data_IF_964297646681
#
_entry.id   IF_964297646681
#
_cell.length_a   1.000
_cell.length_b   1.000
_cell.length_c   1.000
_cell.angle_alpha   90.00
_cell.angle_beta   90.00
_cell.angle_gamma   90.00
#
_symmetry.space_group_name_H-M   'P 1'
#
loop_
_entity.id
_entity.type
_entity.pdbx_description
1 polymer ?
#
# COMPACT_ATOMS: atom_id res chain seq x y z
N UNK A 1 6.46 -13.56 -9.19
CA UNK A 1 5.84 -14.40 -7.91
C UNK A 1 4.91 -14.72 -7.63
N UNK A 2 4.66 -15.52 -6.79
CA UNK A 2 3.34 -16.71 -6.74
C UNK A 2 3.22 -17.18 -4.97
N UNK A 3 2.14 -16.83 -4.45
CA UNK A 3 1.69 -17.17 -3.27
C UNK A 3 1.03 -18.54 -3.70
N UNK A 4 1.80 -19.77 -2.94
CA UNK A 4 1.64 -21.24 -3.20
C UNK A 4 0.71 -21.59 -2.20
N UNK A 5 0.82 -20.95 -0.90
CA UNK A 5 0.12 -21.47 -0.05
C UNK A 5 -0.49 -20.62 0.78
N UNK A 6 -1.54 -20.57 1.31
CA UNK A 6 -2.56 -19.74 2.64
C UNK A 6 -2.68 -20.71 3.60
N UNK A 7 -2.43 -20.20 4.94
CA UNK A 7 -2.79 -20.96 6.33
C UNK A 7 -3.14 -19.61 7.17
N UNK A 8 -4.48 -19.73 7.35
CA UNK A 8 -4.72 -18.52 8.38
C UNK A 8 -5.30 -19.42 9.85
N UNK A 9 -5.58 -19.20 10.65
CA UNK A 9 -5.42 -19.06 12.26
C UNK A 9 -6.31 -18.19 13.21
N UNK A 10 -7.45 -17.84 13.65
CA UNK A 10 -7.96 -17.18 14.51
C UNK A 10 -7.71 -15.87 13.98
N UNK A 11 -8.00 -15.47 12.57
CA UNK A 11 -7.61 -14.25 12.05
C UNK A 11 -9.35 -13.97 11.42
N UNK A 12 -9.90 -12.71 11.99
CA UNK A 12 -11.06 -12.14 11.79
C UNK A 12 -12.19 -12.89 12.02
N UNK A 13 -13.06 -13.28 11.08
CA UNK A 13 -14.00 -14.49 11.19
C UNK A 13 -13.43 -15.70 10.63
N UNK A 14 -12.37 -16.42 10.26
CA UNK A 14 -11.81 -17.27 9.95
C UNK A 14 -11.37 -17.96 11.29
N UNK A 15 -11.78 -19.54 11.50
CA UNK A 15 -10.85 -20.12 12.61
C UNK A 15 -10.05 -20.89 12.06
N UNK A 16 -9.66 -21.71 11.70
CA UNK A 16 -8.53 -22.25 10.61
C UNK A 16 -9.05 -22.55 9.07
N UNK A 17 -7.82 -22.09 8.50
CA UNK A 17 -7.88 -22.83 6.74
C UNK A 17 -6.74 -22.92 6.50
N UNK A 18 -6.62 -23.63 5.39
CA UNK A 18 -5.62 -23.74 4.70
C UNK A 18 -5.95 -23.83 3.03
N UNK A 19 -4.98 -23.09 2.16
CA UNK A 19 -5.86 -22.83 0.94
C UNK A 19 -4.49 -22.63 -0.13
N UNK A 20 -4.72 -23.74 -1.23
CA UNK A 20 -3.50 -23.30 -2.09
C UNK A 20 -4.18 -23.03 -3.24
N UNK A 21 -3.63 -21.78 -3.47
CA UNK A 21 -4.33 -20.72 -4.28
C UNK A 21 -3.65 -21.14 -5.89
N UNK A 22 -4.40 -20.63 -6.99
CA UNK A 22 -3.75 -21.18 -8.51
C UNK A 22 -2.94 -19.97 -8.96
N UNK A 23 -1.94 -20.30 -9.63
CA UNK A 23 -0.98 -19.24 -10.08
C UNK A 23 -1.42 -17.59 -11.06
N UNK A 24 -2.94 -18.23 -11.67
CA UNK A 24 -2.93 -17.34 -12.33
C UNK A 24 -4.23 -16.48 -11.55
N UNK A 25 -5.78 -16.94 -11.94
CA UNK A 25 -6.77 -16.02 -11.42
C UNK A 25 -7.77 -17.02 -10.08
N UNK A 26 -7.80 -16.31 -8.67
CA UNK A 26 -8.30 -16.74 -7.91
C UNK A 26 -9.65 -16.23 -7.70
N UNK A 27 -10.91 -16.35 -7.82
CA UNK A 27 -11.81 -15.80 -7.36
C UNK A 27 -12.74 -16.20 -6.11
N UNK A 28 -12.68 -15.11 -5.33
CA UNK A 28 -13.38 -15.57 -3.91
C UNK A 28 -14.74 -15.14 -3.98
N UNK A 29 -15.54 -15.42 -3.82
CA UNK A 29 -17.10 -15.42 -4.35
C UNK A 29 -18.05 -15.64 -3.40
N UNK A 30 -19.57 -14.89 -2.98
CA UNK A 30 -20.23 -15.16 -2.06
C UNK A 30 -20.89 -13.73 -1.64
N UNK A 31 -21.76 -14.02 -0.87
CA UNK A 31 -22.90 -12.74 -0.34
C UNK A 31 -21.55 -11.69 0.77
N UNK A 32 -22.40 -11.02 0.81
CA UNK A 32 -21.90 -9.83 1.20
C UNK A 32 -21.66 -10.48 2.94
N UNK A 33 -20.64 -9.49 3.74
CA UNK A 33 -19.98 -10.19 4.85
C UNK A 33 -19.94 -11.49 5.42
N UNK A 34 -19.33 -12.53 4.37
CA UNK A 34 -18.98 -13.53 4.59
C UNK A 34 -17.72 -13.36 5.12
N UNK A 35 -16.53 -12.92 4.41
CA UNK A 35 -15.08 -12.46 5.23
C UNK A 35 -14.46 -12.67 3.49
N UNK A 36 -15.07 -12.44 2.78
CA UNK A 36 -14.20 -12.56 1.30
C UNK A 36 -13.05 -11.52 1.49
N UNK A 37 -13.32 -10.06 1.50
CA UNK A 37 -12.02 -8.97 1.86
C UNK A 37 -11.05 -9.61 2.89
N UNK A 38 -11.30 -10.57 4.15
CA UNK A 38 -10.48 -11.20 5.00
C UNK A 38 -9.31 -11.53 4.72
N UNK A 39 -9.36 -12.45 3.27
CA UNK A 39 -8.69 -13.48 2.34
C UNK A 39 -7.96 -12.54 2.21
N UNK A 40 -8.14 -11.37 1.19
CA UNK A 40 -7.17 -10.36 0.79
C UNK A 40 -6.39 -9.35 2.16
N UNK A 41 -6.95 -9.28 2.68
CA UNK A 41 -6.40 -8.69 4.04
C UNK A 41 -5.18 -9.50 4.72
N UNK A 42 -5.54 -10.94 4.68
CA UNK A 42 -4.71 -11.33 4.78
C UNK A 42 -3.64 -11.84 4.44
N UNK A 43 -3.31 -11.98 2.85
CA UNK A 43 -2.51 -12.03 1.81
C UNK A 43 -1.70 -10.39 1.68
N UNK A 44 -2.58 -8.91 1.51
CA UNK A 44 -2.08 -7.91 1.85
C UNK A 44 -0.71 -7.82 3.10
N UNK A 45 -1.94 -8.32 4.42
CA UNK A 45 -0.62 -7.73 5.25
C UNK A 45 0.69 -8.94 5.55
N UNK A 46 0.53 -10.19 4.61
CA UNK A 46 2.01 -11.00 4.34
C UNK A 46 2.99 -10.28 4.00
N UNK A 47 2.60 -9.08 2.84
CA UNK A 47 3.41 -8.71 2.04
C UNK A 47 3.62 -7.12 2.63
N UNK A 48 2.29 -6.47 3.22
CA UNK A 48 3.00 -4.79 3.82
C UNK A 48 3.06 -4.90 5.07
N UNK A 49 3.44 -5.64 6.03
CA UNK A 49 2.92 -5.85 7.24
C UNK A 49 1.94 -4.96 8.30
N UNK A 50 0.94 -4.19 7.74
CA UNK A 50 0.12 -3.71 7.84
C UNK A 50 -1.47 -4.37 7.46
N UNK A 51 -2.23 -3.92 8.02
CA UNK A 51 -3.74 -4.35 7.29
C UNK A 51 -4.47 -2.74 6.44
N UNK A 52 -4.81 -2.94 5.49
CA UNK A 52 -5.16 -1.66 4.52
C UNK A 52 -6.33 -1.18 5.12
N UNK A 53 -7.57 -1.68 6.51
CA UNK A 53 -8.45 -1.34 6.96
C UNK A 53 -8.60 -0.96 7.99
N UNK A 54 -7.39 -1.42 8.93
CA UNK A 54 -7.43 -1.10 10.48
C UNK A 54 -5.89 -0.99 10.82
N UNK A 55 -5.69 0.37 11.74
CA UNK A 55 -4.46 -0.08 12.35
C UNK A 55 -4.72 -0.69 13.78
N UNK A 56 -5.57 -1.11 14.46
CA UNK A 56 -5.52 -2.11 15.64
C UNK A 56 -5.52 -3.48 15.58
N UNK A 57 -4.46 -4.00 15.95
CA UNK A 57 -3.80 -5.71 15.93
C UNK A 57 -5.22 -6.46 16.55
N UNK A 58 -6.23 -5.90 17.81
CA UNK A 58 -7.17 -6.58 18.28
C UNK A 58 -8.29 -6.97 16.94
N UNK A 59 -8.57 -6.10 16.39
CA UNK A 59 -9.33 -6.40 15.04
C UNK A 59 -9.10 -7.27 14.29
N UNK A 60 -7.72 -7.64 14.42
CA UNK A 60 -7.50 -8.75 12.91
C UNK A 60 -7.37 -10.13 13.83
N UNK A 61 -7.65 -10.28 15.29
CA UNK A 61 -7.97 -11.31 16.12
C UNK A 61 -9.14 -12.08 16.34
N UNK A 62 -9.57 -13.10 15.53
CA UNK A 62 -11.16 -13.58 15.74
C UNK A 62 -11.60 -13.50 17.47
N UNK A 63 -12.71 -13.31 17.35
CA UNK A 63 -13.51 -12.02 18.83
C UNK A 63 -12.89 -13.64 19.64
N UNK A 64 -12.87 -13.85 20.85
CA UNK A 64 -12.36 -14.64 21.99
C UNK A 64 -11.06 -15.43 21.98
N UNK A 65 -10.03 -15.32 20.68
CA UNK A 65 -8.72 -15.77 20.70
C UNK A 65 -7.73 -14.64 21.42
N UNK A 66 -6.66 -15.04 22.11
CA UNK A 66 -5.68 -14.51 22.17
C UNK A 66 -4.20 -13.75 21.33
N UNK A 67 -4.66 -14.53 20.24
CA UNK A 67 -3.65 -14.10 19.03
C UNK A 67 -4.14 -14.53 17.61
N UNK A 68 -4.20 -14.06 16.47
CA UNK A 68 -4.29 -14.51 15.38
C UNK A 68 -2.91 -14.87 14.38
N UNK A 69 -3.11 -15.64 13.50
CA UNK A 69 -1.80 -16.19 12.65
C UNK A 69 -1.96 -16.26 11.27
N UNK A 70 -1.01 -15.65 10.41
CA UNK A 70 -0.97 -15.88 9.14
C UNK A 70 0.21 -16.32 8.61
N UNK A 71 0.17 -17.23 7.81
CA UNK A 71 1.18 -17.56 7.14
C UNK A 71 1.08 -17.73 5.79
N UNK A 72 1.95 -17.96 4.77
CA UNK A 72 2.06 -18.26 3.79
C UNK A 72 3.64 -18.30 3.21
N UNK A 73 3.03 -18.74 1.92
CA UNK A 73 4.70 -20.24 0.90
C UNK A 73 4.43 -19.14 -0.28
N UNK A 74 5.80 -18.36 -0.16
CA UNK A 74 5.71 -17.48 -1.47
C UNK A 74 6.73 -18.01 -2.69
N UNK A 75 6.80 -18.04 -3.81
CA UNK A 75 7.67 -18.36 -4.55
C UNK A 75 7.79 -17.11 -5.58
N UNK A 76 9.50 -16.71 -5.95
CA UNK A 76 9.85 -16.25 -7.01
C UNK A 76 11.14 -16.81 -7.53
N UNK A 77 11.26 -16.86 -8.87
CA UNK A 77 12.16 -17.13 -9.62
C UNK A 77 12.91 -18.50 -9.36
N UNK A 78 11.94 -19.76 -8.67
CA UNK A 78 11.83 -20.73 -8.21
C UNK A 78 12.45 -21.10 -7.17
N UNK A 79 12.63 -19.62 -5.93
CA UNK A 79 12.90 -19.77 -4.51
C UNK A 79 11.44 -19.50 -4.01
N UNK A 80 11.91 -20.64 -3.26
CA UNK A 80 10.87 -20.66 -1.61
C UNK A 80 11.03 -19.97 -0.68
N UNK A 81 10.00 -19.32 0.03
CA UNK A 81 10.14 -18.68 1.19
C UNK A 81 8.70 -18.87 1.97
N UNK A 82 9.24 -19.29 3.25
CA UNK A 82 7.50 -19.19 4.02
C UNK A 82 7.34 -17.72 5.05
N UNK A 83 6.76 -17.13 4.83
CA UNK A 83 6.22 -16.06 6.06
C UNK A 83 5.28 -16.34 6.52
N UNK A 84 5.55 -16.04 7.77
CA UNK A 84 4.55 -15.88 9.06
C UNK A 84 4.53 -15.00 9.97
N UNK A 85 3.29 -14.60 10.28
CA UNK A 85 2.96 -13.29 11.33
C UNK A 85 2.22 -13.63 12.00
N UNK A 86 2.39 -13.92 13.34
CA UNK A 86 1.51 -13.60 14.55
C UNK A 86 1.15 -12.31 15.12
N UNK A 87 0.14 -12.28 15.30
CA UNK A 87 -1.05 -11.09 15.68
C UNK A 87 -1.27 -11.01 17.30
N UNK A 88 -0.91 -9.91 18.11
CA UNK A 88 -1.17 -9.91 19.61
C UNK A 88 -1.62 -8.54 19.68
N UNK A 89 -2.29 -8.33 20.58
CA UNK A 89 -2.88 -7.02 20.58
C UNK A 89 -1.55 -5.64 21.00
N UNK A 90 -0.94 -5.90 21.52
CA UNK A 90 0.36 -5.37 22.19
C UNK A 90 1.39 -5.01 20.30
N UNK A 91 1.50 -6.29 19.24
CA UNK A 91 2.23 -6.28 18.27
C UNK A 91 2.11 -7.38 17.54
N UNK A 92 2.87 -7.42 16.43
CA UNK A 92 3.36 -8.83 15.61
C UNK A 92 4.43 -8.78 15.48
N UNK A 93 4.71 -10.18 15.24
CA UNK A 93 6.02 -11.00 15.06
C UNK A 93 5.96 -11.97 14.04
N UNK A 94 7.13 -11.29 13.11
CA UNK A 94 7.31 -12.16 12.21
C UNK A 94 8.20 -12.31 11.58
N UNK A 95 8.25 -14.01 11.12
CA UNK A 95 9.05 -15.11 10.98
C UNK A 95 9.03 -15.57 9.35
N UNK A 96 10.26 -15.54 8.78
CA UNK A 96 10.51 -15.47 7.70
C UNK A 96 11.21 -17.05 7.28
N UNK A 97 11.34 -18.19 7.19
CA UNK A 97 11.85 -19.43 6.84
C UNK A 97 12.09 -19.92 8.50
N UNK A 98 11.19 -19.67 9.06
CA UNK A 98 11.72 -19.90 10.51
C UNK A 98 12.12 -18.90 11.47
N UNK A 99 12.95 -18.08 10.20
CA UNK A 99 14.00 -17.26 11.28
C UNK A 99 13.33 -15.68 11.54
N UNK A 100 13.38 -15.15 12.97
CA UNK A 100 12.38 -14.19 13.34
C UNK A 100 12.92 -12.81 12.36
N UNK A 101 12.01 -11.88 11.93
CA UNK A 101 12.50 -10.70 11.54
C UNK A 101 12.90 -9.85 12.67
N UNK A 102 13.84 -9.52 12.93
CA UNK A 102 14.40 -8.06 13.99
C UNK A 102 14.27 -7.04 13.65
N UNK A 103 14.91 -6.72 12.35
CA UNK A 103 15.11 -5.49 11.49
C UNK A 103 14.05 -5.83 9.84
N UNK A 104 13.09 -4.73 10.03
CA UNK A 104 12.28 -4.35 8.67
C UNK A 104 13.52 -4.79 7.81
N UNK A 105 14.97 -4.29 7.48
CA UNK A 105 15.44 -4.45 6.19
C UNK A 105 16.15 -5.58 6.28
N UNK A 106 15.62 -7.47 7.10
CA UNK A 106 15.93 -8.59 7.04
C UNK A 106 14.50 -8.97 5.95
N UNK A 107 13.40 -8.09 5.82
CA UNK A 107 11.92 -8.33 5.15
C UNK A 107 12.24 -7.69 3.60
N UNK A 108 12.63 -8.52 2.94
CA UNK A 108 13.30 -7.53 1.37
C UNK A 108 11.96 -7.67 0.38
N UNK A 109 10.68 -7.58 1.35
CA UNK A 109 9.39 -7.73 0.11
C UNK A 109 9.19 -9.23 -0.54
N UNK A 110 9.23 -9.99 0.35
CA UNK A 110 9.09 -11.71 -0.31
C UNK A 110 7.89 -11.48 -0.90
N UNK A 111 7.30 -10.82 -0.38
CA UNK A 111 5.47 -10.51 -1.22
C UNK A 111 5.12 -9.29 -1.50
N UNK A 112 5.34 -8.64 -3.10
CA UNK A 112 5.02 -7.76 -3.66
C UNK A 112 3.58 -7.83 -4.15
N UNK A 113 2.41 -7.03 -3.12
CA UNK A 113 0.87 -7.08 -3.85
C UNK A 113 0.71 -5.93 -4.25
N UNK A 114 -0.46 -5.52 -5.22
CA UNK A 114 -0.81 -4.23 -4.88
C UNK A 114 -2.40 -4.44 -4.77
N UNK A 115 -3.20 -3.80 -3.69
CA UNK A 115 -4.14 -4.11 -3.74
C UNK A 115 -5.22 -2.55 -4.66
N UNK A 116 -6.56 -3.24 -4.94
CA UNK A 116 -7.39 -2.49 -5.54
C UNK A 116 -8.30 -2.48 -4.72
N UNK A 117 -9.04 -1.55 -3.97
CA UNK A 117 -10.29 -1.42 -3.09
C UNK A 117 -10.92 -0.47 -2.89
N UNK A 118 -12.13 -0.38 -2.97
CA UNK A 118 -13.23 0.76 -2.76
C UNK A 118 -12.75 1.83 -2.26
N UNK A 119 -12.08 1.72 -0.97
CA UNK A 119 -11.74 2.81 0.16
C UNK A 119 -10.68 3.60 0.17
N UNK A 120 -10.10 3.08 -1.26
CA UNK A 120 -8.42 3.82 -1.50
C UNK A 120 -8.67 4.62 -2.90
N UNK A 121 -10.00 4.94 -3.61
CA UNK A 121 -11.05 6.11 -3.75
C UNK A 121 -11.35 7.20 -2.98
N UNK A 122 -11.22 6.72 -1.86
CA UNK A 122 -11.59 8.16 -1.01
C UNK A 122 -10.11 8.89 -0.31
N UNK A 123 -9.26 8.22 -0.19
CA UNK A 123 -7.72 8.16 -0.11
C UNK A 123 -7.51 9.64 -0.84
N UNK A 124 -7.63 9.07 -2.39
CA UNK A 124 -7.14 10.16 -3.34
C UNK A 124 -7.57 11.24 -3.56
N UNK A 125 -8.57 12.10 -3.10
CA UNK A 125 -9.59 12.83 -2.55
C UNK A 125 -9.26 13.47 -1.26
N UNK A 126 -9.43 12.46 -0.52
CA UNK A 126 -8.89 12.89 1.32
C UNK A 126 -8.39 13.73 1.43
N UNK A 127 -7.88 13.75 2.80
CA UNK A 127 -6.51 14.56 3.13
C UNK A 127 -5.13 13.91 2.68
N UNK A 128 -4.38 15.15 2.92
CA UNK A 128 -3.06 15.37 2.58
C UNK A 128 -2.39 13.83 3.10
N UNK A 129 -2.93 13.30 3.85
CA UNK A 129 -2.54 11.67 4.85
C UNK A 129 -2.90 10.75 4.41
N UNK A 130 -3.91 10.73 3.61
CA UNK A 130 -4.28 9.73 2.42
C UNK A 130 -3.69 9.56 1.81
N UNK A 131 -3.79 10.66 0.76
CA UNK A 131 -2.47 10.72 -0.45
C UNK A 131 -0.82 10.11 0.02
N UNK A 132 -0.27 10.51 0.87
CA UNK A 132 1.22 10.39 1.95
C UNK A 132 0.97 8.60 1.80
N UNK A 133 -0.31 7.73 2.47
CA UNK A 133 -0.01 7.00 3.18
C UNK A 133 -0.35 5.58 1.24
N UNK A 134 -0.78 6.68 0.44
CA UNK A 134 -1.14 5.54 -1.01
C UNK A 134 0.57 5.87 -1.56
N UNK A 135 1.29 6.59 -1.56
CA UNK A 135 2.65 7.06 -2.00
C UNK A 135 3.27 6.35 -1.42
N UNK A 136 3.61 6.13 0.00
CA UNK A 136 4.62 5.19 0.56
C UNK A 136 3.89 3.97 0.70
N UNK A 137 3.66 3.75 0.77
CA UNK A 137 2.88 1.76 0.36
C UNK A 137 3.82 1.24 -1.24
N UNK A 138 2.94 2.50 -2.04
CA UNK A 138 3.83 1.96 -2.99
C UNK A 138 5.34 2.06 -3.76
N UNK A 139 5.93 3.43 -2.64
CA UNK A 139 7.30 3.10 -2.60
C UNK A 139 8.14 2.38 -2.00
N UNK A 140 7.17 1.51 -0.71
CA UNK A 140 7.86 0.28 0.21
C UNK A 140 7.82 -1.12 -0.54
N UNK A 141 6.55 -0.86 -1.99
CA UNK A 141 6.91 -2.26 -2.43
C UNK A 141 7.94 -2.12 -3.81
N UNK A 142 8.36 -0.85 -3.87
CA UNK A 142 9.37 -0.85 -4.97
C UNK A 142 10.94 -0.52 -4.22
N UNK A 143 10.91 -0.50 -3.42
CA UNK A 143 12.00 -0.05 -2.20
C UNK A 143 11.92 -0.73 -0.72
N UNK A 144 12.21 -1.68 -0.06
CA UNK A 144 11.89 -2.29 1.10
C UNK A 144 12.27 -1.22 1.98
N UNK A 145 13.62 -0.47 1.77
CA UNK A 145 14.57 0.02 2.68
C UNK A 145 13.51 1.46 3.31
N UNK A 146 12.91 1.63 2.43
CA UNK A 146 11.60 2.73 2.85
C UNK A 146 11.20 2.77 4.55
N UNK A 147 10.75 1.48 4.88
CA UNK A 147 10.34 1.27 5.78
C UNK A 147 10.65 1.48 6.90
N UNK A 148 12.37 1.66 6.88
CA UNK A 148 13.60 1.79 7.81
C UNK A 148 13.70 2.80 7.83
N UNK A 149 13.79 3.60 7.13
CA UNK A 149 14.01 5.35 7.09
C UNK A 149 12.70 5.68 7.30
N UNK A 150 11.64 5.90 7.10
CA UNK A 150 10.11 5.99 7.51
C UNK A 150 10.23 5.73 8.97
N UNK A 151 10.74 4.52 9.80
CA UNK A 151 10.93 3.98 11.17
C UNK A 151 11.92 5.67 12.01
N UNK A 152 12.55 5.35 11.45
CA UNK A 152 13.98 6.35 11.63
C UNK A 152 13.31 7.68 11.89
N UNK A 153 12.49 8.50 10.56
CA UNK A 153 11.92 9.50 10.76
C UNK A 153 10.86 9.80 11.51
N UNK A 154 9.87 8.98 11.94
CA UNK A 154 8.64 8.51 12.71
C UNK A 154 9.60 8.59 14.55
N UNK A 155 10.72 7.58 14.70
CA UNK A 155 11.27 8.23 15.98
C UNK A 155 12.08 9.29 16.17
N UNK A 156 12.80 10.11 15.24
CA UNK A 156 12.87 11.37 15.54
C UNK A 156 11.66 12.36 16.33
N UNK A 157 10.70 12.34 14.98
CA UNK A 157 9.13 13.04 14.94
C UNK A 157 8.74 12.63 16.32
N UNK A 158 8.72 11.63 17.03
CA UNK A 158 8.36 11.77 18.15
C UNK A 158 8.41 12.01 19.16
N UNK A 159 9.82 11.92 19.20
CA UNK A 159 10.72 12.52 20.71
C UNK A 159 10.89 14.14 20.35
N UNK A 160 11.07 14.52 18.71
CA UNK A 160 11.21 16.52 18.87
C UNK A 160 9.65 16.35 19.54
N UNK A 161 8.44 16.13 18.97
CA UNK A 161 7.15 16.11 19.40
C UNK A 161 6.84 16.33 20.71
N UNK A 162 7.76 15.02 21.69
CA UNK A 162 7.71 14.58 22.96
C UNK A 162 8.27 16.32 23.83
N UNK A 163 9.55 16.23 23.57
CA UNK A 163 10.37 17.49 24.05
C UNK A 163 9.42 19.14 23.76
N UNK A 164 8.95 19.24 22.69
CA UNK A 164 8.25 20.28 22.55
C UNK A 164 6.84 20.50 23.53
N UNK A 165 6.32 19.36 23.58
CA UNK A 165 5.05 19.44 24.66
C UNK A 165 5.57 19.73 25.80
N UNK A 166 6.65 19.50 26.24
CA UNK A 166 7.55 19.61 27.85
C UNK A 166 8.17 20.95 28.12
N UNK A 167 8.04 21.42 26.43
CA UNK A 167 8.51 22.91 26.81
C UNK A 167 10.52 23.25 26.92
N UNK A 168 10.95 21.86 26.19
CA UNK A 168 12.20 21.97 26.45
C UNK A 168 13.20 22.86 25.66
N UNK A 169 14.51 23.26 26.25
CA UNK A 169 15.04 24.53 25.48
C UNK A 169 15.39 24.35 24.50
N UNK A 170 15.78 25.51 23.39
CA UNK A 170 16.68 24.85 21.59
C UNK A 170 17.40 23.89 21.84
N UNK A 171 18.73 23.78 22.52
CA UNK A 171 19.81 23.19 22.82
C UNK A 171 19.34 21.43 23.18
N UNK A 172 18.35 21.13 23.82
CA UNK A 172 17.72 19.81 23.77
C UNK A 172 17.18 19.35 22.43
N UNK A 173 16.34 20.42 22.07
CA UNK A 173 15.52 20.19 20.55
C UNK A 173 16.59 19.54 19.29
N UNK A 174 17.79 20.51 19.88
CA UNK A 174 18.61 20.77 18.24
C UNK A 174 18.77 18.96 17.74
N UNK A 175 19.79 18.28 18.74
CA UNK A 175 19.93 16.37 18.10
C UNK A 175 18.78 16.36 18.03
N UNK A 176 17.65 16.23 17.93
CA UNK A 176 16.24 15.72 17.33
C UNK A 176 15.95 16.06 16.01
N UNK A 177 16.29 17.42 16.06
CA UNK A 177 15.93 18.34 14.95
C UNK A 177 16.62 18.29 13.73
N UNK A 178 18.17 17.97 13.86
CA UNK A 178 18.88 17.69 12.97
C UNK A 178 18.71 16.02 12.83
N UNK A 179 18.32 15.10 13.71
CA UNK A 179 18.34 13.93 13.16
C UNK A 179 16.62 13.66 12.28
N UNK A 180 15.83 14.66 12.49
CA UNK A 180 14.99 15.03 11.90
C UNK A 180 14.82 15.43 10.33
N UNK A 181 15.43 16.71 9.99
CA UNK A 181 16.19 16.51 8.99
C UNK A 181 16.96 15.34 7.69
N UNK A 182 18.05 15.18 8.68
CA UNK A 182 18.86 13.94 7.93
C UNK A 182 17.55 12.63 7.12
N UNK A 183 16.89 12.00 8.74
CA UNK A 183 16.00 11.36 7.97
C UNK A 183 14.45 11.63 7.20
N UNK A 184 14.15 13.07 7.59
CA UNK A 184 13.15 13.57 6.41
C UNK A 184 13.60 13.61 5.18
N UNK A 185 14.68 14.43 4.93
CA UNK A 185 15.34 14.51 3.64
C UNK A 185 15.39 13.06 2.80
N UNK A 186 16.06 12.19 3.45
CA UNK A 186 15.65 10.93 2.66
C UNK A 186 14.27 10.05 2.29
N UNK A 187 13.67 10.04 3.58
CA UNK A 187 12.40 10.05 3.50
C UNK A 187 11.87 10.58 1.79
N UNK A 188 11.69 11.85 1.69
CA UNK A 188 11.55 13.04 0.45
C UNK A 188 12.22 12.20 -0.78
N UNK A 189 13.76 12.32 -0.52
CA UNK A 189 14.28 11.76 -1.74
C UNK A 189 13.91 10.59 -1.96
N UNK A 190 13.68 9.61 -1.36
CA UNK A 190 12.82 8.03 -1.64
C UNK A 190 11.73 8.13 -2.43
N UNK A 191 10.63 8.92 -1.87
CA UNK A 191 9.40 9.47 -2.74
C UNK A 191 9.82 10.21 -4.60
N UNK A 192 10.50 11.09 -4.45
CA UNK A 192 11.28 11.59 -5.31
C UNK A 192 11.55 10.85 -6.51
N UNK A 193 12.71 9.70 -6.22
CA UNK A 193 12.67 8.81 -6.79
C UNK A 193 12.25 8.39 -7.81
N UNK A 194 11.35 7.35 -7.10
CA UNK A 194 10.35 6.68 -7.32
C UNK A 194 9.11 7.47 -8.14
N UNK A 195 8.63 8.63 -7.58
CA UNK A 195 7.65 9.45 -8.62
C UNK A 195 7.89 9.79 -9.93
N UNK A 196 9.63 10.20 -9.77
CA UNK A 196 10.75 10.22 -11.62
C UNK A 196 9.72 9.09 -12.42
N UNK A 197 10.23 7.52 -11.94
CA UNK A 197 9.49 6.76 -12.62
C UNK A 197 8.17 6.40 -12.64
N UNK A 198 7.23 6.56 -11.47
CA UNK A 198 5.92 6.60 -11.49
C UNK A 198 5.51 7.24 -12.45
N UNK A 199 5.68 8.47 -12.70
CA UNK A 199 4.37 9.43 -13.26
C UNK A 199 4.44 9.45 -14.40
N UNK A 200 5.41 8.99 -15.60
CA UNK A 200 5.65 9.19 -17.23
C UNK A 200 4.69 7.71 -17.24
N UNK A 201 4.35 6.92 -16.67
CA UNK A 201 3.96 5.24 -16.38
C UNK A 201 2.37 5.95 -15.99
N UNK A 202 1.71 6.59 -15.15
CA UNK A 202 0.82 7.18 -14.46
C UNK A 202 -0.12 7.87 -15.45
N UNK A 203 0.68 8.67 -16.64
CA UNK A 203 0.12 9.45 -17.93
C UNK A 203 0.38 8.57 -18.86
N UNK A 204 0.85 7.77 -19.42
CA UNK A 204 0.39 7.00 -19.75
C UNK A 204 -0.69 6.26 -19.97
N UNK A 205 -0.80 5.44 -19.06
CA UNK A 205 -2.07 4.84 -18.14
C UNK A 205 -3.09 5.67 -18.48
N UNK A 206 -3.00 6.62 -17.65
CA UNK A 206 -4.60 7.80 -17.81
C UNK A 206 -5.06 8.31 -19.27
N UNK A 207 -4.04 8.25 -19.87
CA UNK A 207 -3.84 8.64 -21.66
C UNK A 207 -5.24 7.71 -22.17
N UNK A 208 -4.47 6.13 -21.88
CA UNK A 208 -5.08 5.26 -22.55
C UNK A 208 -6.21 5.10 -21.84
N UNK A 209 -6.92 5.04 -20.86
CA UNK A 209 -8.21 5.06 -20.10
C UNK A 209 -9.04 6.00 -20.87
N UNK A 210 -8.25 6.98 -20.60
CA UNK A 210 -9.36 7.87 -20.96
C UNK A 210 -9.42 8.20 -22.96
N UNK A 211 -8.45 7.55 -23.88
CA UNK A 211 -8.54 7.62 -25.29
C UNK A 211 -7.80 9.22 -25.29
N UNK A 212 -6.78 9.61 -24.69
CA UNK A 212 -6.33 10.75 -24.95
C UNK A 212 -7.08 12.02 -24.76
N UNK A 213 -8.26 12.20 -24.06
CA UNK A 213 -9.11 13.02 -23.82
C UNK A 213 -8.73 14.26 -22.61
N UNK A 214 -7.99 13.56 -21.75
CA UNK A 214 -7.81 14.12 -20.73
C UNK A 214 -6.15 13.93 -19.93
N UNK A 215 -5.30 14.33 -19.14
CA UNK A 215 -4.23 14.48 -18.62
C UNK A 215 -4.11 14.38 -17.10
N UNK A 216 -3.33 13.65 -16.69
CA UNK A 216 -3.11 13.46 -15.20
C UNK A 216 -1.71 13.74 -14.97
N UNK A 217 -1.47 14.03 -13.93
CA UNK A 217 -0.32 14.67 -13.30
C UNK A 217 -0.22 14.37 -11.54
N UNK A 218 0.90 13.99 -10.85
CA UNK A 218 1.12 13.73 -9.76
C UNK A 218 2.36 14.60 -9.31
N UNK A 219 1.78 15.79 -8.36
CA UNK A 219 3.49 16.66 -8.27
C UNK A 219 3.10 16.61 -6.54
N UNK A 220 4.55 16.91 -6.37
CA UNK A 220 5.02 16.43 -5.21
C UNK A 220 6.35 17.49 -5.12
N UNK A 221 6.44 18.57 -4.44
CA UNK A 221 7.66 19.09 -4.44
C UNK A 221 8.98 18.78 -3.31
N UNK A 222 10.28 19.22 -3.38
CA UNK A 222 10.39 19.66 -4.86
C UNK A 222 11.01 18.44 -5.84
N UNK A 223 10.97 18.83 -6.95
CA UNK A 223 11.38 17.87 -7.96
C UNK A 223 12.81 17.82 -8.65
N UNK A 224 13.41 16.80 -8.76
CA UNK A 224 15.00 16.63 -8.60
C UNK A 224 16.21 17.44 -7.45
N UNK A 225 16.01 17.06 -6.81
CA UNK A 225 16.52 17.67 -5.52
C UNK A 225 17.05 16.79 -5.07
N UNK A 226 18.64 17.31 -4.75
CA UNK A 226 19.28 16.09 -3.98
C UNK A 226 19.47 16.10 -2.62
N UNK A 227 19.89 15.33 -1.97
CA UNK A 227 19.36 14.92 -0.13
C UNK A 227 19.78 16.01 0.46
N UNK A 228 21.20 16.81 0.14
CA UNK A 228 21.73 17.43 0.66
C UNK A 228 20.56 19.25 0.56
N UNK A 229 20.28 19.28 -0.10
CA UNK A 229 19.02 20.57 -0.58
C UNK A 229 18.09 19.90 0.08
N UNK A 230 17.45 18.92 -0.06
CA UNK A 230 16.22 18.46 1.10
C UNK A 230 16.42 18.98 2.25
N UNK A 231 17.62 18.30 2.97
CA UNK A 231 17.71 19.10 4.11
C UNK A 231 18.23 20.32 4.65
N UNK A 232 18.62 21.54 3.30
CA UNK A 232 18.89 22.58 3.86
C UNK A 232 17.41 23.49 3.77
N UNK A 233 16.53 22.84 3.03
CA UNK A 233 15.03 23.05 2.75
C UNK A 233 14.80 22.88 3.99
N UNK A 234 14.72 21.71 4.46
CA UNK A 234 13.89 21.07 5.43
C UNK A 234 14.27 21.70 7.29
N UNK A 235 15.79 22.18 7.48
CA UNK A 235 16.30 23.14 8.04
C UNK A 235 15.80 24.63 8.27
N UNK A 236 15.62 25.11 6.82
CA UNK A 236 15.12 26.64 6.53
C UNK A 236 13.15 26.41 7.17
N UNK A 237 12.77 25.18 6.75
CA UNK A 237 11.19 25.20 7.33
C UNK A 237 11.32 24.97 8.97
N UNK A 238 11.73 23.95 9.50
CA UNK A 238 11.56 23.97 10.75
C UNK A 238 12.33 25.29 11.39
N UNK A 239 12.96 26.08 11.00
CA UNK A 239 13.63 27.60 11.40
C UNK A 239 12.23 28.46 11.66
N UNK A 240 11.80 28.51 9.89
CA UNK A 240 11.09 29.06 10.01
C UNK A 240 9.23 29.23 11.32
N UNK A 241 9.53 27.91 11.09
CA UNK A 241 8.35 27.27 12.08
C UNK A 241 8.09 27.47 13.50
N UNK A 242 9.22 27.30 14.25
CA UNK A 242 9.65 27.33 15.35
C UNK A 242 9.31 27.98 16.18
N UNK A 243 8.57 28.83 16.64
CA UNK A 243 7.85 29.99 17.41
C UNK A 243 6.26 29.07 17.08
N UNK A 244 5.79 28.59 16.32
CA UNK A 244 4.78 28.15 15.97
C UNK A 244 4.57 26.59 16.65
N UNK A 245 5.64 26.24 16.70
CA UNK A 245 5.51 24.67 17.00
C UNK A 245 5.88 24.57 18.32
N UNK A 246 6.89 25.67 18.96
CA UNK A 246 6.68 25.78 20.65
C UNK A 246 5.21 26.10 21.10
N UNK A 247 4.33 26.43 20.49
CA UNK A 247 3.18 27.06 20.97
C UNK A 247 1.82 25.73 20.63
N UNK A 248 2.32 25.16 19.60
CA UNK A 248 1.60 23.95 19.81
C UNK A 248 1.87 22.74 20.29
N UNK A 249 3.22 22.27 20.57
CA UNK A 249 3.78 21.36 21.05
C UNK A 249 4.24 20.32 20.04
N UNK A 250 4.05 20.96 18.34
CA UNK A 250 3.80 19.46 17.39
C UNK A 250 4.83 20.36 16.48
N UNK A 251 5.32 19.56 15.68
CA UNK A 251 6.19 19.70 14.21
C UNK A 251 5.40 19.98 13.40
N UNK A 252 5.79 21.26 12.82
CA UNK A 252 4.64 21.56 11.38
C UNK A 252 5.58 21.15 10.40
N UNK A 253 6.96 21.18 10.08
CA UNK A 253 7.56 20.82 8.92
C UNK A 253 8.19 19.43 8.82
N UNK A 254 7.90 18.81 7.57
CA UNK A 254 8.69 17.64 6.89
C UNK A 254 7.48 16.66 6.28
N UNK A 255 8.27 15.64 6.06
CA UNK A 255 7.68 14.47 5.20
C UNK A 255 5.98 13.74 5.33
N UNK A 256 6.04 14.41 7.16
CA UNK A 256 4.69 13.93 7.62
C UNK A 256 3.54 15.09 7.12
N UNK A 257 3.97 16.18 6.58
CA UNK A 257 2.87 17.62 6.43
C UNK A 257 3.35 17.73 5.00
N UNK A 258 4.19 17.12 4.29
CA UNK A 258 3.85 17.34 3.03
C UNK A 258 2.39 17.01 2.07
N UNK A 259 1.86 17.74 0.88
CA UNK A 259 1.69 17.49 0.23
C UNK A 259 1.56 17.07 -0.64
N UNK A 260 0.50 16.02 -1.83
CA UNK A 260 0.76 15.32 -3.13
C UNK A 260 -0.32 15.76 -3.75
N UNK A 261 -0.30 16.62 -4.78
CA UNK A 261 -1.39 16.74 -5.53
C UNK A 261 -1.35 16.05 -6.58
N UNK A 262 -2.91 15.49 -6.66
CA UNK A 262 -3.33 14.72 -7.57
C UNK A 262 -3.91 15.63 -8.52
N UNK A 263 -3.72 16.07 -10.28
CA UNK A 263 -4.44 16.61 -10.70
C UNK A 263 -5.01 16.16 -12.08
N UNK A 264 -5.99 16.26 -12.82
CA UNK A 264 -6.47 16.26 -14.40
C UNK A 264 -6.95 17.17 -14.55
N UNK A 265 -6.03 17.51 -16.20
CA UNK A 265 -6.03 18.80 -16.58
C UNK A 265 -5.73 20.39 -16.30
N UNK A 266 -4.42 19.73 -15.25
CA UNK A 266 -3.77 20.68 -14.59
C UNK A 266 -4.75 21.07 -13.29
N UNK A 267 -6.08 20.95 -12.80
CA UNK A 267 -7.05 20.91 -11.97
C UNK A 267 -7.31 19.92 -10.88
N UNK A 268 -6.63 20.19 -9.75
CA UNK A 268 -7.04 19.47 -8.37
C UNK A 268 -7.88 18.38 -8.46
N UNK A 269 -7.63 16.95 -8.21
CA UNK A 269 -8.14 16.18 -8.45
C UNK A 269 -9.43 16.11 -7.19
N UNK A 270 -8.99 16.59 -6.10
CA UNK A 270 -9.55 17.15 -5.01
C UNK A 270 -10.73 17.91 -4.74
N UNK A 271 -10.71 19.12 -5.44
CA UNK A 271 -11.40 20.10 -5.56
C UNK A 271 -12.23 20.28 -6.37
N UNK A 272 -11.76 19.76 -8.07
CA UNK A 272 -12.56 19.85 -9.13
C UNK A 272 -12.91 19.00 -9.41
N UNK A 273 -12.20 17.40 -9.24
CA UNK A 273 -12.22 15.92 -10.01
C UNK A 273 -13.62 14.80 -9.66
N UNK A 274 -14.52 14.64 -11.02
CA UNK A 274 -15.70 14.08 -11.01
C UNK A 274 -15.29 12.35 -9.89
N UNK A 275 -16.24 11.77 -9.76
CA UNK A 275 -16.22 10.46 -9.29
C UNK A 275 -15.20 9.43 -10.19
N UNK A 276 -16.02 9.95 -11.57
CA UNK A 276 -15.28 8.84 -12.98
C UNK A 276 -13.61 9.37 -12.88
N UNK A 277 -13.01 10.60 -12.54
CA UNK A 277 -11.62 10.78 -12.78
C UNK A 277 -11.01 10.23 -11.57
N UNK A 278 -11.95 10.11 -10.70
CA UNK A 278 -11.21 9.78 -9.24
C UNK A 278 -10.81 8.30 -9.63
N UNK A 279 -11.87 7.22 -10.35
CA UNK A 279 -11.49 6.45 -10.16
C UNK A 279 -10.80 5.68 -11.31
N UNK A 280 -10.63 6.12 -12.49
CA UNK A 280 -9.45 6.58 -13.27
C UNK A 280 -8.04 7.04 -13.39
N UNK A 281 -7.96 7.79 -12.37
CA UNK A 281 -6.73 8.39 -11.62
C UNK A 281 -6.54 7.34 -10.87
N UNK A 282 -6.53 6.51 -9.91
CA UNK A 282 -6.83 5.34 -9.04
C UNK A 282 -6.41 4.67 -9.84
N UNK A 283 -7.15 3.89 -11.01
CA UNK A 283 -6.94 2.91 -11.67
C UNK A 283 -5.35 2.79 -12.36
N UNK A 284 -5.16 4.39 -12.84
CA UNK A 284 -3.93 4.27 -13.57
C UNK A 284 -2.36 4.58 -12.77
N UNK A 285 -2.94 5.12 -11.23
CA UNK A 285 -1.87 5.15 -10.73
C UNK A 285 -1.22 3.60 -10.61
N UNK A 286 -2.25 3.02 -9.93
CA UNK A 286 -2.16 1.36 -9.59
C UNK A 286 -1.45 0.41 -10.99
N UNK A 287 -2.08 0.86 -12.01
CA UNK A 287 -1.58 -0.29 -13.30
C UNK A 287 -0.35 0.65 -13.46
N UNK A 288 0.04 1.93 -13.39
CA UNK A 288 1.38 2.16 -12.97
C UNK A 288 1.98 1.67 -12.25
N UNK A 289 1.71 1.22 -11.11
CA UNK A 289 2.43 0.75 -9.75
C UNK A 289 2.78 -0.26 -10.46
N UNK A 290 2.07 -0.88 -10.68
CA UNK A 290 2.32 -3.03 -11.40
C UNK A 290 3.55 -2.64 -12.72
N UNK A 291 3.02 -1.89 -13.72
CA UNK A 291 4.36 -1.31 -14.50
C UNK A 291 5.49 -1.14 -13.92
N UNK A 292 5.79 -0.27 -13.05
CA UNK A 292 7.31 0.21 -11.81
C UNK A 292 8.00 -0.89 -11.26
N UNK A 293 6.96 -2.01 -10.88
CA UNK A 293 7.41 -3.35 -10.14
C UNK A 293 7.92 -4.16 -11.27
N UNK A 294 7.45 -4.57 -12.29
CA UNK A 294 7.53 -5.23 -13.45
C UNK A 294 8.99 -4.69 -13.78
N UNK A 295 9.27 -3.42 -14.79
CA UNK A 295 10.18 -2.84 -15.56
C UNK A 295 11.55 -2.66 -14.34
N UNK A 296 11.54 -2.01 -13.17
CA UNK A 296 12.33 -1.90 -12.17
C UNK A 296 12.39 -2.97 -11.06
N UNK A 297 11.39 -3.90 -10.43
CA UNK A 297 11.88 -4.87 -9.88
C UNK A 297 12.14 -5.99 -10.16
N UNK A 298 11.42 -6.08 -11.52
CA UNK A 298 11.56 -7.19 -12.34
C UNK A 298 10.79 -8.36 -11.85
N UNK A 299 9.61 -8.01 -10.98
CA UNK A 299 8.83 -9.45 -11.08
C UNK A 299 7.79 -8.28 -10.65
N UNK A 300 6.38 -9.18 -11.43
CA UNK A 300 5.21 -9.35 -11.24
C UNK A 300 4.45 -9.42 -9.87
N UNK A 301 4.12 -8.14 -9.34
CA UNK A 301 3.49 -8.33 -8.06
C UNK A 301 2.21 -9.54 -7.81
N UNK A 302 1.47 -9.74 -6.52
CA UNK A 302 0.24 -10.32 -6.47
C UNK A 302 -0.14 -9.06 -6.67
N UNK A 303 -1.89 -9.22 -7.56
CA UNK A 303 -2.86 -8.46 -7.57
C UNK A 303 -4.45 -8.91 -6.64
N UNK A 304 -4.45 -8.05 -5.98
CA UNK A 304 -5.91 -8.35 -4.90
C UNK A 304 -6.82 -6.92 -5.22
N UNK A 305 -7.64 -7.42 -5.85
CA UNK A 305 -9.00 -6.93 -6.78
C UNK A 305 -10.21 -7.12 -5.69
N UNK A 306 -10.88 -5.64 -4.67
CA UNK A 306 -11.71 -6.19 -3.79
C UNK A 306 -13.10 -5.34 -4.16
N UNK A 307 -14.47 -6.26 -4.43
CA UNK A 307 -15.21 -5.66 -5.25
C UNK A 307 -15.26 -5.01 -6.68
N UNK A 308 -14.02 -4.95 -6.95
CA UNK A 308 -13.85 -3.59 -8.24
C UNK A 308 -14.84 -4.24 -9.14
N UNK A 309 -15.54 -5.37 -9.51
CA UNK A 309 -16.82 -5.31 -10.89
C UNK A 309 -17.81 -4.22 -10.63
N UNK A 310 -18.31 -3.69 -9.54
CA UNK A 310 -19.19 -2.37 -8.82
C UNK A 310 -18.16 -1.55 -8.65
N UNK A 311 -16.89 -0.89 -8.89
CA UNK A 311 -16.69 0.37 -8.77
C UNK A 311 -16.45 0.82 -9.83
N UNK A 312 -16.34 0.25 -11.01
CA UNK A 312 -15.60 0.45 -12.33
C UNK A 312 -16.41 0.24 -13.56
N UNK A 313 -17.05 1.61 -14.39
CA UNK A 313 -17.45 1.13 -15.39
C UNK A 313 -17.09 0.48 -16.20
N UNK A 314 -17.91 -0.22 -17.53
CA UNK A 314 -17.83 -0.91 -18.88
C UNK A 314 -16.29 -1.16 -19.24
N UNK A 315 -16.30 0.20 -19.87
CA UNK A 315 -15.13 0.58 -20.66
C UNK A 315 -13.76 0.73 -19.53
N UNK A 316 -13.81 1.28 -18.67
CA UNK A 316 -12.88 0.95 -17.67
C UNK A 316 -12.36 -0.56 -16.60
N UNK A 317 -13.14 -1.14 -16.84
CA UNK A 317 -13.77 -2.65 -16.98
C UNK A 317 -12.78 -3.44 -17.69
N UNK A 318 -12.99 -3.03 -19.54
CA UNK A 318 -12.65 -3.73 -20.33
C UNK A 318 -10.85 -3.30 -20.66
N UNK A 319 -10.51 -2.18 -20.54
CA UNK A 319 -9.14 -1.84 -20.15
C UNK A 319 -8.62 -2.41 -19.19
N UNK A 320 -8.97 -2.95 -18.00
CA UNK A 320 -7.80 -2.70 -16.73
C UNK A 320 -8.13 -4.66 -16.96
N UNK A 321 -9.45 -5.37 -17.33
CA UNK A 321 -9.21 -6.63 -17.90
C UNK A 321 -8.16 -7.16 -18.83
N UNK A 322 -8.04 -6.47 -20.16
CA UNK A 322 -6.89 -6.26 -20.98
C UNK A 322 -5.78 -6.15 -20.53
N UNK A 323 -5.56 -5.41 -19.85
CA UNK A 323 -4.27 -5.15 -19.08
C UNK A 323 -3.99 -6.36 -18.13
N UNK A 324 -4.64 -7.01 -17.68
CA UNK A 324 -4.50 -8.32 -16.66
C UNK A 324 -4.12 -9.52 -17.43
N UNK A 325 -5.13 -9.80 -18.76
CA UNK A 325 -4.77 -10.82 -19.53
C UNK A 325 -3.31 -11.02 -20.52
N UNK A 326 -2.41 -9.49 -20.59
CA UNK A 326 -1.74 -9.47 -21.21
C UNK A 326 -0.35 -9.51 -19.99
N UNK A 327 -0.58 -9.75 -19.06
CA UNK A 327 0.70 -9.71 -18.15
C UNK A 327 -0.31 -11.49 -17.20
N UNK A 328 1.05 -11.96 -17.07
CA UNK A 328 0.62 -13.34 -16.08
C UNK A 328 1.23 -13.70 -14.86
N UNK A 329 0.08 -12.26 -14.26
CA UNK A 329 0.04 -12.14 -12.99
C UNK A 329 -0.91 -12.85 -11.79
N UNK A 330 -0.58 -13.36 -10.79
CA UNK A 330 -1.02 -14.21 -9.66
C UNK A 330 -2.43 -13.00 -9.29
N UNK A 331 -3.49 -13.24 -9.68
CA UNK A 331 -4.46 -12.56 -8.67
C UNK A 331 -5.69 -13.41 -8.08
N UNK A 332 -5.97 -12.91 -7.18
CA UNK A 332 -6.65 -12.58 -5.70
C UNK A 332 -8.03 -11.59 -6.70
N UNK A 333 -9.78 -12.29 -6.58
CA UNK A 333 -10.60 -11.20 -6.75
C UNK A 333 -12.22 -11.63 -6.02
N UNK A 334 -12.11 -10.64 -5.35
CA UNK A 334 -13.60 -10.80 -4.38
C UNK A 334 -15.01 -10.26 -5.35
N UNK A 335 -15.58 -10.98 -5.43
CA UNK A 335 -17.30 -10.69 -5.86
C UNK A 335 -18.85 -11.54 -5.31
N UNK A 336 -19.91 -11.21 -5.62
CA UNK A 336 -20.92 -11.55 -5.14
C UNK A 336 -21.07 -12.55 -6.69
N UNK A 337 -20.67 -11.95 -7.59
CA UNK A 337 -21.20 -12.59 -9.08
C UNK A 337 -19.63 -13.17 -9.47
N UNK A 338 -19.60 -14.57 -9.58
CA UNK A 338 -18.41 -14.95 -10.37
C UNK A 338 -18.49 -14.88 -11.88
N UNK A 339 -19.77 -15.08 -12.34
CA UNK A 339 -19.75 -15.00 -13.87
C UNK A 339 -19.33 -14.01 -14.13
N UNK A 340 -19.64 -12.87 -14.21
CA UNK A 340 -19.09 -11.90 -13.90
C UNK A 340 -17.27 -11.66 -14.81
N UNK A 341 -16.90 -12.70 -13.82
CA UNK A 341 -15.22 -12.35 -13.95
C UNK A 341 -15.18 -13.81 -14.84
N UNK A 342 -15.53 -14.69 -14.94
CA UNK A 342 -15.17 -15.80 -15.98
C UNK A 342 -15.92 -15.34 -17.29
N UNK A 343 -17.17 -14.66 -17.59
CA UNK A 343 -17.11 -13.73 -18.93
C UNK A 343 -15.84 -13.60 -19.10
N UNK A 344 -14.89 -12.82 -18.85
CA UNK A 344 -13.63 -11.95 -19.75
C UNK A 344 -12.92 -13.08 -20.10
N UNK A 345 -13.14 -14.27 -20.17
CA UNK A 345 -12.19 -15.40 -20.76
C UNK A 345 -10.94 -15.66 -20.40
N UNK A 346 -10.64 -15.11 -18.51
CA UNK A 346 -9.29 -15.62 -17.80
C UNK A 346 -9.58 -17.28 -18.01
N UNK A 347 -8.38 -17.87 -19.07
CA UNK A 347 -7.67 -18.93 -18.31
C UNK A 347 -7.14 -19.03 -17.25
N UNK A 348 -7.17 -20.61 -16.68
CA UNK A 348 -6.75 -20.72 -15.45
C UNK A 348 -6.97 -20.35 -14.17
N UNK A 349 -8.13 -20.62 -14.24
CA UNK A 349 -8.90 -19.94 -13.30
C UNK A 349 -9.38 -20.81 -12.26
N UNK A 350 -9.15 -20.56 -11.15
CA UNK A 350 -9.71 -21.09 -9.51
C UNK A 350 -10.89 -20.26 -8.84
N UNK A 351 -12.06 -21.01 -8.29
CA UNK A 351 -12.90 -20.57 -7.58
C UNK A 351 -13.48 -20.64 -5.91
N UNK A 352 -13.53 -20.04 -5.56
CA UNK A 352 -14.12 -20.78 -3.92
C UNK A 352 -14.99 -19.78 -3.20
N UNK A 353 -16.01 -20.67 -2.99
CA UNK A 353 -17.32 -20.14 -2.26
C UNK A 353 -16.58 -19.56 -0.72
N UNK A 354 -16.75 -18.62 -0.48
CA UNK A 354 -16.61 -18.25 0.78
C UNK A 354 -18.14 -18.03 1.70
N UNK A 355 -18.03 -19.40 2.82
CA UNK A 355 -19.57 -18.76 3.63
C UNK A 355 -18.71 -19.05 5.11
N UNK A 356 -19.52 -17.72 5.76
CA UNK A 356 -18.72 -17.49 7.34
C UNK A 356 -17.38 -17.81 7.73
N UNK A 357 -16.73 -17.22 6.66
CA UNK A 357 -15.02 -17.22 6.52
C UNK A 357 -14.43 -18.75 6.40
N UNK A 358 -14.99 -19.63 6.03
CA UNK A 358 -14.69 -20.91 5.23
C UNK A 358 -15.08 -21.12 3.87
N UNK A 359 -14.00 -21.70 3.26
CA UNK A 359 -13.63 -21.74 1.30
C UNK A 359 -13.97 -22.79 1.17
N UNK A 360 -14.96 -23.17 0.14
CA UNK A 360 -15.40 -24.24 -0.67
C UNK A 360 -14.81 -24.13 -2.16
N UNK A 361 -14.08 -25.11 -2.31
CA UNK A 361 -13.67 -25.25 -3.62
C UNK A 361 -14.77 -25.49 -4.83
N UNK A 362 -15.25 -24.76 -5.96
CA UNK A 362 -16.49 -24.90 -6.49
C UNK A 362 -15.66 -24.98 -8.37
#
# INVERSE_FOLDING_TARGET
MHLRRLVLHSFRNVDQIEVLPHSGFNILWGENAQGKTNFLEAIYLLGHLKSFRTTRNRELIRKGYPFGRISGEVEEKEVRHTIAVVIQEEGKTIRVDGKPVTKTMDFPGYLRSVLFAPEEVGLARGFPAGRRALLDRAVFQADPAFLDRAREYQRCLKQRNRLLKEGASPERLLPWSEGLVMAGARVRRMRIRYLQRLVPLLKETYRAITDGREEADLIYPPRDSTEHELQEQLRSELKRQTAQEIRTGTTLAGPHRDDILFTVNGLSLRSYGSQGQQRSFLLAFKTAQIMDLERYAGCLPVLLLDDMTGELDRRRQEFFFQFLRERRSQVFVTTTDPQSILNEGFQDVRSFRVIQGTLHAS
#
